data_IF_759457958335
#
_entry.id   IF_759457958335
#
_cell.length_a   1.000
_cell.length_b   1.000
_cell.length_c   1.000
_cell.angle_alpha   90.00
_cell.angle_beta   90.00
_cell.angle_gamma   90.00
#
_symmetry.space_group_name_H-M   'P 1'
#
loop_
_entity.id
_entity.type
_entity.pdbx_description
1 polymer ?
#
# COMPACT_ATOMS: atom_id res chain seq x y z
N UNK A 1 -0.82 -7.81 -24.84
CA UNK A 1 -0.94 -9.44 -25.49
C UNK A 1 0.12 -9.98 -26.29
N UNK A 2 1.16 -10.44 -25.83
CA UNK A 2 2.31 -10.85 -26.47
C UNK A 2 3.19 -11.97 -26.37
N UNK A 3 2.55 -12.96 -25.44
CA UNK A 3 3.05 -13.97 -24.33
C UNK A 3 2.20 -15.49 -25.11
N UNK A 4 2.05 -15.64 -26.38
CA UNK A 4 0.89 -16.57 -26.03
C UNK A 4 1.58 -17.63 -27.39
N UNK A 5 2.84 -17.28 -26.77
CA UNK A 5 3.72 -18.16 -28.46
C UNK A 5 4.91 -19.39 -28.01
N UNK A 6 5.38 -19.07 -26.42
CA UNK A 6 6.09 -19.49 -25.90
C UNK A 6 5.83 -20.94 -25.37
N UNK A 7 6.00 -22.31 -25.07
CA UNK A 7 6.56 -23.32 -24.03
C UNK A 7 6.61 -23.19 -22.52
N UNK A 8 6.48 -21.58 -22.11
CA UNK A 8 6.87 -21.47 -21.17
C UNK A 8 5.99 -21.05 -19.94
N UNK A 9 6.29 -21.37 -18.73
CA UNK A 9 5.46 -20.83 -17.60
C UNK A 9 5.90 -18.97 -17.08
N UNK A 10 4.66 -18.87 -17.24
CA UNK A 10 4.67 -17.02 -17.17
C UNK A 10 4.24 -16.76 -15.50
N UNK A 11 4.66 -16.00 -14.55
CA UNK A 11 4.42 -15.76 -13.49
C UNK A 11 4.37 -14.07 -13.47
N UNK A 12 3.70 -13.13 -12.92
CA UNK A 12 3.44 -11.78 -12.91
C UNK A 12 2.51 -11.14 -12.10
N UNK A 13 2.85 -10.36 -11.32
CA UNK A 13 1.95 -9.30 -10.79
C UNK A 13 1.53 -8.25 -11.40
N UNK A 14 0.34 -7.54 -10.94
CA UNK A 14 -0.06 -6.37 -11.92
C UNK A 14 -1.37 -5.78 -11.32
N UNK A 15 -1.61 -4.34 -11.20
CA UNK A 15 -2.75 -4.21 -10.64
C UNK A 15 -3.96 -4.51 -11.87
N UNK A 16 -5.33 -4.61 -11.46
CA UNK A 16 -6.17 -5.10 -12.16
C UNK A 16 -7.00 -4.05 -11.19
N UNK A 17 -8.20 -3.32 -12.40
CA UNK A 17 -9.27 -2.54 -12.41
C UNK A 17 -10.45 -3.63 -12.21
N UNK A 18 -11.03 -3.60 -10.98
CA UNK A 18 -12.51 -4.18 -11.28
C UNK A 18 -13.27 -3.56 -11.54
N UNK A 19 -14.88 -4.18 -12.11
CA UNK A 19 -15.76 -3.80 -12.37
C UNK A 19 -16.52 -2.93 -11.55
N UNK A 20 -16.00 -2.64 -10.46
CA UNK A 20 -16.42 -2.18 -9.12
C UNK A 20 -15.52 -0.39 -9.09
N UNK A 21 -14.61 -0.56 -9.64
CA UNK A 21 -13.49 0.42 -10.15
C UNK A 21 -12.35 0.54 -8.49
N UNK A 22 -12.32 -0.66 -7.91
CA UNK A 22 -11.39 -1.06 -7.26
C UNK A 22 -10.11 -1.09 -7.94
N UNK A 23 -9.11 -0.83 -7.21
CA UNK A 23 -7.62 -1.23 -7.57
C UNK A 23 -7.49 -2.44 -6.94
N UNK A 24 -6.99 -4.15 -7.29
CA UNK A 24 -6.48 -4.77 -6.78
C UNK A 24 -5.51 -5.20 -8.03
N UNK A 25 -4.33 -5.37 -6.67
CA UNK A 25 -2.88 -6.66 -7.12
C UNK A 25 -3.72 -8.10 -7.22
N UNK A 26 -2.56 -8.38 -8.13
CA UNK A 26 -3.20 -9.62 -8.63
C UNK A 26 -1.91 -10.56 -9.07
N UNK A 27 -1.62 -11.50 -8.91
CA UNK A 27 -0.38 -12.70 -8.50
C UNK A 27 -1.40 -13.75 -9.98
N UNK A 28 -0.56 -13.52 -11.17
CA UNK A 28 -0.74 -14.27 -12.33
C UNK A 28 0.05 -15.50 -12.17
N UNK A 29 0.09 -16.90 -12.10
CA UNK A 29 0.40 -17.69 -12.89
C UNK A 29 -0.08 -18.51 -14.26
N UNK A 30 0.28 -18.34 -15.02
CA UNK A 30 0.08 -19.11 -16.38
C UNK A 30 0.98 -20.20 -16.82
N UNK A 31 0.61 -21.52 -17.09
CA UNK A 31 1.41 -22.62 -18.00
C UNK A 31 0.26 -23.14 -19.36
N UNK A 32 1.37 -23.35 -19.97
CA UNK A 32 1.02 -23.96 -21.45
C UNK A 32 0.50 -25.37 -21.53
N UNK A 33 -0.83 -25.50 -21.99
CA UNK A 33 -1.40 -26.95 -21.67
C UNK A 33 -0.76 -27.62 -23.38
N UNK A 34 -0.29 -28.56 -23.55
CA UNK A 34 0.65 -29.65 -23.93
C UNK A 34 -0.67 -31.12 -24.83
N UNK A 35 -0.93 -30.72 -25.54
CA UNK A 35 -1.39 -32.48 -26.12
C UNK A 35 -0.36 -33.03 -26.43
N UNK A 36 -0.66 -34.55 -26.52
CA UNK A 36 -0.04 -35.54 -26.48
C UNK A 36 1.54 -35.38 -27.52
N UNK A 37 1.01 -35.06 -28.83
CA UNK A 37 1.97 -34.85 -30.02
C UNK A 37 2.99 -33.68 -29.85
N UNK A 38 2.79 -33.01 -28.36
CA UNK A 38 4.01 -32.00 -28.36
C UNK A 38 3.50 -30.19 -28.74
N UNK A 39 2.38 -30.65 -29.49
CA UNK A 39 1.64 -29.31 -29.53
C UNK A 39 1.20 -28.23 -28.42
N UNK A 40 1.11 -27.42 -28.21
CA UNK A 40 0.33 -25.98 -27.75
C UNK A 40 -0.98 -26.46 -27.63
N UNK A 41 -2.11 -26.55 -27.16
CA UNK A 41 -3.55 -26.24 -27.36
C UNK A 41 -3.96 -25.04 -26.89
N UNK A 42 -3.05 -24.93 -25.79
CA UNK A 42 -3.90 -23.31 -24.95
C UNK A 42 -3.12 -23.26 -23.79
N UNK A 43 -3.03 -22.37 -22.98
CA UNK A 43 -2.59 -21.88 -21.62
C UNK A 43 -3.89 -22.20 -20.50
N UNK A 44 -3.51 -22.77 -19.73
CA UNK A 44 -4.12 -22.73 -18.24
C UNK A 44 -3.36 -21.71 -17.27
N UNK A 45 -4.26 -21.00 -16.49
CA UNK A 45 -3.60 -19.71 -15.85
C UNK A 45 -4.43 -19.65 -14.40
N UNK A 46 -3.96 -19.82 -13.11
CA UNK A 46 -4.31 -19.12 -12.09
C UNK A 46 -4.06 -17.34 -11.57
N UNK A 47 -5.21 -16.70 -10.95
CA UNK A 47 -4.94 -15.83 -10.74
C UNK A 47 -5.43 -15.57 -9.17
N UNK A 48 -4.36 -14.83 -8.41
CA UNK A 48 -4.86 -15.11 -6.90
C UNK A 48 -4.79 -12.99 -6.67
N UNK A 49 -5.88 -12.80 -5.61
CA UNK A 49 -5.45 -11.29 -4.96
C UNK A 49 -4.71 -11.27 -4.11
N UNK A 50 -3.80 -10.51 -4.45
CA UNK A 50 -2.21 -10.22 -3.17
C UNK A 50 -2.48 -8.86 -2.58
N UNK A 51 -3.32 -8.47 -2.73
CA UNK A 51 -3.76 -6.83 -2.28
C UNK A 51 -3.44 -6.94 -0.67
N UNK A 52 -4.33 -7.92 0.15
CA UNK A 52 -4.43 -8.02 1.03
C UNK A 52 -2.45 -8.33 1.89
N UNK A 53 -2.25 -9.10 1.21
CA UNK A 53 -0.85 -9.50 1.34
C UNK A 53 -0.02 -8.47 1.26
N UNK A 54 0.01 -7.59 0.02
CA UNK A 54 1.09 -6.30 -0.02
C UNK A 54 0.45 -5.53 0.75
N UNK A 55 -0.66 -4.51 1.57
CA UNK A 55 -0.81 -4.26 2.58
C UNK A 55 -0.38 -4.46 3.85
N UNK A 56 -0.44 -5.66 4.29
CA UNK A 56 0.49 -6.39 5.69
C UNK A 56 1.70 -6.22 5.15
N UNK A 57 2.75 -6.38 4.09
CA UNK A 57 3.92 -6.27 4.22
C UNK A 57 4.11 -4.73 3.68
N UNK A 58 3.60 -4.37 3.73
CA UNK A 58 3.84 -2.83 3.59
C UNK A 58 3.68 -1.59 4.90
N UNK A 59 2.87 -2.38 5.81
CA UNK A 59 2.37 -2.17 7.01
C UNK A 59 3.45 -2.51 8.38
N UNK A 60 3.74 -3.53 7.93
CA UNK A 60 5.14 -4.02 8.78
C UNK A 60 6.26 -3.77 7.85
N UNK A 61 6.93 -3.02 6.81
CA UNK A 61 7.43 -2.54 6.51
C UNK A 61 7.60 -0.83 7.05
N UNK A 62 6.87 -0.41 7.12
CA UNK A 62 6.17 1.02 7.69
C UNK A 62 6.35 0.92 9.41
N UNK A 63 6.21 0.03 10.01
CA UNK A 63 6.53 -0.37 11.64
C UNK A 63 7.85 -0.33 11.71
N UNK A 64 8.62 -1.30 11.13
CA UNK A 64 10.17 -1.64 10.95
C UNK A 64 11.20 0.18 11.14
N UNK A 65 10.44 0.64 9.88
CA UNK A 65 10.83 2.33 9.85
C UNK A 65 11.05 2.78 10.52
N UNK A 66 9.69 3.23 11.04
CA UNK A 66 9.33 3.97 12.24
C UNK A 66 10.30 3.29 13.64
N UNK A 67 9.99 2.36 13.98
CA UNK A 67 11.13 1.80 14.72
C UNK A 67 12.46 2.30 15.00
N UNK A 68 13.15 1.64 13.82
CA UNK A 68 14.61 2.32 13.41
C UNK A 68 14.71 3.95 13.40
N UNK A 69 13.70 4.68 13.08
CA UNK A 69 13.40 6.45 13.52
C UNK A 69 14.14 6.42 15.21
N UNK A 70 12.99 5.71 15.76
CA UNK A 70 12.76 5.94 17.04
C UNK A 70 14.25 5.47 17.65
N UNK A 71 14.80 4.31 17.23
CA UNK A 71 16.33 3.75 17.83
C UNK A 71 17.00 5.25 17.40
N UNK A 72 17.32 5.75 16.46
CA UNK A 72 18.37 6.47 16.13
C UNK A 72 18.34 7.89 16.60
N UNK A 73 16.98 8.32 17.45
CA UNK A 73 16.91 9.27 17.83
C UNK A 73 16.28 10.56 16.70
N UNK A 74 15.44 10.24 16.34
CA UNK A 74 15.21 11.14 15.16
C UNK A 74 14.03 12.19 15.83
N UNK A 75 13.59 13.36 15.49
CA UNK A 75 13.06 14.08 15.56
C UNK A 75 11.32 13.57 15.89
N UNK A 76 10.31 13.97 17.05
CA UNK A 76 9.23 13.65 17.37
C UNK A 76 8.41 13.80 15.96
N UNK A 77 8.55 15.04 15.30
CA UNK A 77 7.94 15.21 13.82
C UNK A 77 8.31 14.10 12.67
N UNK A 78 9.37 14.44 13.12
CA UNK A 78 9.88 13.03 11.68
C UNK A 78 9.35 11.34 11.60
N UNK A 79 9.23 10.83 13.16
CA UNK A 79 8.46 10.05 13.89
C UNK A 79 7.28 9.91 13.20
N UNK A 80 6.75 11.00 13.56
CA UNK A 80 4.77 10.96 13.39
C UNK A 80 4.39 11.18 12.17
N UNK A 81 5.43 11.80 11.31
CA UNK A 81 4.84 12.67 10.00
C UNK A 81 5.51 10.53 8.98
N UNK A 82 6.37 10.06 9.58
CA UNK A 82 6.49 8.41 8.77
C UNK A 82 5.32 7.42 9.58
N UNK A 83 4.92 7.74 10.46
CA UNK A 83 3.63 7.15 11.30
C UNK A 83 2.08 6.99 10.02
N UNK A 84 2.06 9.01 10.04
CA UNK A 84 0.99 9.06 8.65
C UNK A 84 0.87 8.61 7.49
N UNK A 85 2.60 8.74 6.70
CA UNK A 85 2.42 8.11 5.73
C UNK A 85 1.97 6.71 5.52
N UNK A 86 2.85 6.08 6.51
CA UNK A 86 2.63 4.53 6.63
C UNK A 86 1.14 3.69 6.48
N UNK A 87 0.34 4.80 7.54
CA UNK A 87 -1.28 4.68 7.21
C UNK A 87 -1.92 5.22 5.94
N UNK A 88 -1.56 6.24 5.59
CA UNK A 88 -1.85 6.82 4.50
C UNK A 88 -1.79 5.79 2.74
N UNK A 89 -0.92 4.84 3.01
CA UNK A 89 -0.61 3.75 2.11
C UNK A 89 -1.46 2.81 2.45
N UNK A 90 -1.89 2.41 3.65
CA UNK A 90 -2.62 1.58 3.45
C UNK A 90 -4.14 1.11 2.85
N UNK A 91 -4.73 2.38 2.00
CA UNK A 91 -6.04 2.61 1.82
C UNK A 91 -5.66 3.49 0.85
N UNK A 92 -6.44 3.80 -1.04
CA UNK A 92 -6.40 4.92 -1.73
C UNK A 92 -7.52 5.64 -1.31
N UNK A 93 -6.73 7.07 -1.12
CA UNK A 93 -7.54 8.32 -0.68
C UNK A 93 -7.55 8.46 0.55
N UNK A 94 -6.83 7.83 1.33
CA UNK A 94 -6.38 7.95 2.59
C UNK A 94 -6.06 8.83 3.01
N UNK A 95 -6.21 9.79 3.96
CA UNK A 95 -5.49 11.29 4.20
C UNK A 95 -6.01 10.79 6.34
N UNK A 96 -4.51 11.32 6.73
CA UNK A 96 -4.64 11.22 7.98
C UNK A 96 -3.85 12.34 8.56
N UNK A 97 -3.93 12.82 10.21
CA UNK A 97 -3.61 13.66 11.33
C UNK A 97 -3.28 13.26 12.65
N UNK A 98 -1.95 12.92 12.92
CA UNK A 98 -1.53 13.05 14.39
C UNK A 98 -1.83 14.51 15.02
N UNK A 99 -2.54 14.56 15.71
CA UNK A 99 -3.01 15.99 16.79
C UNK A 99 -2.05 14.97 18.47
N UNK A 100 -1.61 16.53 19.23
CA UNK A 100 -1.20 16.32 20.01
C UNK A 100 -1.67 16.73 21.48
N UNK A 101 -1.95 16.65 22.26
CA UNK A 101 -3.08 17.27 23.52
C UNK A 101 -1.93 18.23 24.68
N UNK A 102 -1.94 19.31 24.45
CA UNK A 102 -0.82 20.02 25.34
C UNK A 102 -2.22 21.07 26.28
N UNK A 103 -2.31 20.08 27.48
CA UNK A 103 -3.48 20.44 28.25
C UNK A 103 -4.45 20.46 27.88
N UNK A 104 -5.95 21.12 27.93
CA UNK A 104 -6.79 21.37 27.39
C UNK A 104 -6.67 21.44 25.79
N UNK A 105 -5.81 21.49 24.92
CA UNK A 105 -5.55 22.28 23.83
C UNK A 105 -4.82 21.53 22.84
N UNK A 106 -6.02 21.06 21.73
CA UNK A 106 -5.04 20.16 20.66
C UNK A 106 -3.92 21.12 19.99
N UNK A 107 -3.03 20.31 19.26
CA UNK A 107 -1.35 20.58 18.86
C UNK A 107 -1.41 20.08 17.74
N UNK A 108 -0.96 20.17 16.27
CA UNK A 108 -0.12 19.61 15.23
C UNK A 108 0.82 18.61 15.67
N UNK A 109 0.45 17.75 14.71
CA UNK A 109 2.18 16.97 15.49
C UNK A 109 2.55 15.90 14.03
N UNK A 110 1.23 15.93 12.81
CA UNK A 110 2.00 15.30 11.61
C UNK A 110 0.84 15.50 10.54
N UNK A 111 0.75 16.38 9.70
CA UNK A 111 -0.17 15.81 8.65
C UNK A 111 0.44 15.95 6.95
N UNK A 112 1.38 15.01 6.85
CA UNK A 112 2.07 15.60 5.53
C UNK A 112 1.20 15.51 4.16
N UNK A 113 -0.06 14.90 4.10
CA UNK A 113 -0.59 15.13 2.95
C UNK A 113 -2.16 16.06 3.48
N UNK A 114 -2.24 16.34 4.10
CA UNK A 114 -3.37 17.59 4.43
C UNK A 114 -3.18 18.94 4.12
N UNK A 115 -3.96 19.60 2.92
CA UNK A 115 -3.63 20.97 3.24
C UNK A 115 -3.45 21.86 4.69
N UNK A 116 -2.51 22.59 4.80
CA UNK A 116 -1.74 23.55 5.79
C UNK A 116 -3.38 24.45 6.48
N UNK A 117 -4.37 24.86 5.37
CA UNK A 117 -5.55 25.23 5.98
C UNK A 117 -6.50 24.06 7.15
N UNK A 118 -6.32 23.09 6.73
CA UNK A 118 -6.58 22.08 7.58
C UNK A 118 -5.72 22.32 9.18
N UNK A 119 -4.72 21.92 8.87
CA UNK A 119 -3.37 22.08 9.70
C UNK A 119 -3.56 22.98 10.92
N UNK A 120 -4.06 24.41 9.93
CA UNK A 120 -4.21 25.48 10.72
C UNK A 120 -5.33 25.94 11.77
N UNK A 121 -6.13 25.08 11.16
CA UNK A 121 -7.61 25.32 11.83
C UNK A 121 -7.85 24.25 12.91
N UNK A 122 -7.61 22.99 12.93
CA UNK A 122 -7.16 22.12 14.07
C UNK A 122 -6.44 22.88 14.82
N UNK A 123 -5.32 23.01 14.39
CA UNK A 123 -4.19 23.67 15.86
C UNK A 123 -5.05 24.88 17.30
N UNK A 124 -4.88 24.77 18.06
CA UNK A 124 -5.22 24.91 19.46
C UNK A 124 -6.65 24.90 19.71
N UNK A 125 -7.36 24.03 18.69
CA UNK A 125 -9.23 23.75 19.13
C UNK A 125 -8.79 23.09 20.68
N UNK A 126 -9.93 23.51 21.91
CA UNK A 126 -9.90 22.81 22.87
C UNK A 126 -10.84 21.73 23.14
N UNK A 127 -10.71 20.72 24.07
CA UNK A 127 -11.38 19.40 23.98
C UNK A 127 -11.87 19.44 25.32
#
# INVERSE_FOLDING_TARGET
MAAVREKREDEREFRMLTPRGEVRWVHVRTKPVVSEDGRVTGHVGTSEDITARRRAEALQAGQKYVLELLATGASLADVLSALVRTIEEQAPGMLCSVLCLDGERLRHGAAPSLPEDYSRAVDGLAI
#
